data_IF_836043239378
#
_entry.id   IF_836043239378
#
_cell.length_a   1.000
_cell.length_b   1.000
_cell.length_c   1.000
_cell.angle_alpha   90.00
_cell.angle_beta   90.00
_cell.angle_gamma   90.00
#
_symmetry.space_group_name_H-M   'P 1'
#
loop_
_entity.id
_entity.type
_entity.pdbx_description
1 polymer ?
#
# COMPACT_ATOMS: atom_id res chain seq x y z
N UNK A 1 -0.34 19.32 -9.74
CA UNK A 1 1.30 18.61 -9.53
C UNK A 1 1.26 17.89 -7.90
N UNK A 2 1.34 19.25 -7.04
CA UNK A 2 1.50 18.37 -5.92
C UNK A 2 0.42 17.91 -5.24
N UNK A 3 -0.79 17.49 -5.72
CA UNK A 3 -1.83 16.53 -5.18
C UNK A 3 -1.35 15.08 -5.47
N UNK A 4 -0.98 14.70 -6.84
CA UNK A 4 -0.09 13.59 -7.34
C UNK A 4 0.77 12.86 -6.32
N UNK A 5 1.65 14.12 -5.99
CA UNK A 5 2.45 13.39 -5.72
C UNK A 5 2.20 12.99 -4.13
N UNK A 6 1.41 13.99 -3.67
CA UNK A 6 0.90 13.05 -2.51
C UNK A 6 0.68 12.28 -2.17
N UNK A 7 -0.44 11.83 -3.18
CA UNK A 7 -1.08 10.71 -3.42
C UNK A 7 -0.30 9.35 -3.31
N UNK A 8 0.98 9.66 -4.20
CA UNK A 8 2.17 8.77 -4.58
C UNK A 8 2.94 8.27 -3.25
N UNK A 9 3.29 9.12 -2.61
CA UNK A 9 3.97 9.19 -0.99
C UNK A 9 2.69 8.58 -0.45
N UNK A 10 1.52 9.13 0.08
CA UNK A 10 0.24 8.34 0.73
C UNK A 10 0.54 6.61 0.02
N UNK A 11 0.37 6.33 -0.12
CA UNK A 11 0.53 5.23 -1.77
C UNK A 11 1.42 3.78 -0.91
N UNK A 12 2.42 4.56 -0.75
CA UNK A 12 4.15 4.08 -0.51
C UNK A 12 3.91 2.53 -1.03
N UNK A 13 4.15 3.26 -2.46
CA UNK A 13 4.71 2.03 -3.40
C UNK A 13 5.03 1.11 -2.99
N UNK A 14 6.40 1.60 -3.06
CA UNK A 14 7.69 0.23 -2.21
C UNK A 14 6.72 -0.39 -1.57
N UNK A 15 6.02 -0.98 -0.76
CA UNK A 15 5.44 -1.72 -0.39
C UNK A 15 4.64 -2.85 -1.36
N UNK A 16 4.66 -2.23 -1.96
CA UNK A 16 3.93 -3.64 -3.25
C UNK A 16 5.03 -4.27 -4.01
N UNK A 17 6.08 -4.09 -3.69
CA UNK A 17 7.02 -5.30 -4.51
C UNK A 17 7.04 -6.28 -3.52
N UNK A 18 6.70 -6.15 -2.05
CA UNK A 18 6.66 -7.39 -0.83
C UNK A 18 5.25 -8.05 -1.87
N UNK A 19 3.84 -7.48 -1.83
CA UNK A 19 3.02 -8.25 -2.07
C UNK A 19 3.23 -8.66 -3.68
N UNK A 20 3.80 -7.97 -4.68
CA UNK A 20 4.20 -8.40 -6.26
C UNK A 20 5.10 -9.97 -5.85
N UNK A 21 6.36 -9.84 -4.99
CA UNK A 21 7.16 -11.44 -4.85
C UNK A 21 6.89 -12.09 -4.55
N UNK A 22 5.59 -11.92 -3.25
CA UNK A 22 4.83 -13.31 -2.52
C UNK A 22 4.45 -13.78 -3.69
N UNK A 23 3.22 -13.33 -4.19
CA UNK A 23 2.16 -13.54 -5.55
C UNK A 23 3.43 -14.27 -6.62
N UNK A 24 4.51 -13.84 -7.13
CA UNK A 24 5.49 -14.47 -7.88
C UNK A 24 6.26 -15.79 -7.51
N UNK A 25 6.37 -15.69 -6.39
CA UNK A 25 6.71 -16.89 -5.47
C UNK A 25 5.74 -17.82 -5.33
N UNK A 26 4.75 -17.51 -4.78
CA UNK A 26 3.50 -18.49 -4.92
C UNK A 26 3.41 -19.31 -6.13
N UNK A 27 3.13 -18.40 -7.48
CA UNK A 27 2.88 -19.16 -8.59
C UNK A 27 4.19 -19.32 -9.34
N UNK A 28 5.69 -19.44 -8.69
CA UNK A 28 6.74 -20.60 -9.08
C UNK A 28 6.36 -21.80 -8.33
N UNK A 29 6.18 -21.58 -7.52
CA UNK A 29 5.90 -23.15 -6.49
C UNK A 29 4.78 -23.39 -7.12
N UNK A 30 3.62 -23.16 -7.47
CA UNK A 30 2.86 -23.85 -8.21
C UNK A 30 2.79 -24.74 -9.58
N UNK A 31 3.91 -23.79 -10.18
CA UNK A 31 4.40 -24.24 -11.61
C UNK A 31 5.02 -25.24 -11.53
N UNK A 32 5.93 -25.27 -10.36
CA UNK A 32 7.27 -26.23 -10.10
C UNK A 32 6.67 -27.68 -9.46
N UNK A 33 4.92 -27.54 -8.78
CA UNK A 33 4.21 -28.36 -8.97
C UNK A 33 3.17 -28.85 -9.72
N UNK A 34 3.52 -28.72 -11.12
CA UNK A 34 3.04 -29.04 -12.40
C UNK A 34 1.16 -28.13 -12.61
N UNK A 35 0.80 -27.07 -11.69
CA UNK A 35 -0.16 -26.86 -11.83
C UNK A 35 -0.34 -25.90 -12.91
N UNK A 36 -1.50 -25.39 -13.93
CA UNK A 36 -1.83 -24.84 -14.84
C UNK A 36 -1.40 -23.01 -14.89
N UNK A 37 -0.63 -22.35 -15.16
CA UNK A 37 -0.91 -20.78 -14.92
C UNK A 37 -1.85 -20.33 -15.27
N UNK A 38 -2.57 -20.05 -14.44
CA UNK A 38 -3.93 -18.62 -14.66
C UNK A 38 -3.72 -17.77 -14.46
N UNK A 39 -3.95 -16.86 -15.42
CA UNK A 39 -3.26 -14.92 -15.86
C UNK A 39 -4.21 -14.63 -15.43
N UNK A 40 -5.94 -14.72 -15.07
CA UNK A 40 -6.78 -14.43 -14.45
C UNK A 40 -6.62 -14.61 -12.98
N UNK A 41 -6.29 -15.81 -12.51
CA UNK A 41 -6.53 -15.72 -11.04
C UNK A 41 -5.07 -14.70 -10.46
N UNK A 42 -4.28 -14.95 -11.29
CA UNK A 42 -2.96 -13.97 -11.08
C UNK A 42 -3.05 -12.32 -10.88
N UNK A 43 -3.86 -12.12 -12.11
CA UNK A 43 -4.20 -10.79 -11.93
C UNK A 43 -4.87 -10.41 -10.59
N UNK A 44 -6.28 -10.96 -10.24
CA UNK A 44 -6.95 -10.75 -8.78
C UNK A 44 -6.24 -10.81 -8.14
N UNK A 45 -5.22 -11.95 -7.82
CA UNK A 45 -4.37 -11.80 -6.74
C UNK A 45 -3.56 -10.97 -7.07
N UNK A 46 -2.76 -10.12 -7.51
CA UNK A 46 -2.00 -9.07 -7.76
C UNK A 46 -3.55 -7.90 -7.39
N UNK A 47 -3.97 -7.32 -7.90
CA UNK A 47 -5.13 -6.56 -7.78
C UNK A 47 -5.59 -6.47 -6.10
N UNK A 48 -5.76 -8.10 -5.65
CA UNK A 48 -6.68 -7.90 -4.44
C UNK A 48 -5.25 -7.36 -3.51
N UNK A 49 -4.43 -8.51 -3.28
CA UNK A 49 -2.89 -7.80 -2.64
C UNK A 49 -2.73 -6.33 -2.52
N UNK A 50 -2.82 -5.64 -3.94
CA UNK A 50 -2.21 -4.18 -4.13
C UNK A 50 -3.33 -2.89 -3.00
N UNK A 51 -4.80 -3.85 -3.25
CA UNK A 51 -6.10 -2.85 -2.50
C UNK A 51 -5.83 -2.78 -1.09
N UNK A 52 -5.20 -4.16 -0.67
CA UNK A 52 -5.36 -4.61 0.79
C UNK A 52 -4.22 -3.89 1.08
N UNK A 53 -3.08 -3.48 0.89
CA UNK A 53 -2.19 -2.80 1.31
C UNK A 53 -2.03 -1.77 1.23
N UNK A 54 -2.40 -1.05 -0.01
CA UNK A 54 -3.60 0.37 0.01
C UNK A 54 -4.29 0.77 1.02
N UNK A 55 -5.14 0.12 1.01
CA UNK A 55 -5.92 0.14 2.13
C UNK A 55 -5.06 0.22 3.53
N UNK A 56 -4.71 -0.52 3.77
CA UNK A 56 -3.89 -0.98 5.16
C UNK A 56 -2.51 0.76 5.41
N UNK A 57 -2.04 0.77 4.22
CA UNK A 57 -1.63 2.50 4.54
C UNK A 57 -2.37 3.55 5.07
N UNK A 58 -3.36 3.59 3.53
CA UNK A 58 -4.37 5.06 3.88
C UNK A 58 -4.92 4.86 5.51
N UNK A 59 -5.28 3.34 5.66
CA UNK A 59 -5.74 3.29 7.79
C UNK A 59 -4.93 4.02 8.60
N UNK A 60 -3.69 3.16 8.40
CA UNK A 60 -2.69 3.60 9.45
C UNK A 60 -2.38 5.42 9.23
N UNK A 61 -2.01 5.35 8.36
CA UNK A 61 -1.63 7.41 7.65
C UNK A 61 -3.06 8.10 8.37
N UNK A 62 -4.09 7.82 8.56
CA UNK A 62 -5.24 8.21 9.28
C UNK A 62 -5.51 8.30 10.53
N UNK A 63 -5.14 7.16 10.80
CA UNK A 63 -5.18 6.73 12.55
C UNK A 63 -4.14 6.87 13.40
N UNK A 64 -2.95 6.83 13.15
CA UNK A 64 -1.49 6.84 13.47
C UNK A 64 -1.04 8.56 13.32
N UNK A 65 -1.96 9.35 12.92
CA UNK A 65 -1.47 10.59 12.99
C UNK A 65 -0.89 11.64 14.41
N UNK A 66 -1.47 11.26 15.65
CA UNK A 66 -0.74 11.93 16.26
C UNK A 66 0.38 10.70 17.15
N UNK A 67 0.64 9.49 16.51
CA UNK A 67 1.74 8.75 16.90
C UNK A 67 2.91 9.35 16.07
N UNK A 68 2.31 9.25 14.84
CA UNK A 68 2.94 9.92 13.46
C UNK A 68 4.20 11.47 13.75
N UNK A 69 3.15 12.58 14.50
CA UNK A 69 3.56 13.34 14.98
C UNK A 69 5.02 13.73 15.69
N UNK A 70 4.94 12.75 16.40
CA UNK A 70 5.79 12.79 17.60
C UNK A 70 7.21 11.79 17.05
N UNK A 71 7.00 10.88 16.30
CA UNK A 71 8.29 10.06 15.31
C UNK A 71 9.03 10.44 14.57
N UNK A 72 10.20 10.13 14.96
CA UNK A 72 11.33 9.75 13.44
C UNK A 72 10.74 9.50 12.41
N UNK A 73 10.78 9.88 11.48
CA UNK A 73 10.25 9.14 9.76
C UNK A 73 11.19 8.24 9.78
N UNK A 74 11.43 7.11 9.19
CA UNK A 74 12.16 6.35 8.50
C UNK A 74 11.57 5.98 7.32
N UNK A 75 12.82 5.47 6.41
CA UNK A 75 12.27 4.93 5.11
C UNK A 75 11.18 3.44 5.10
N UNK A 76 11.03 3.45 6.66
CA UNK A 76 9.89 2.37 6.91
C UNK A 76 8.59 2.70 7.65
N UNK A 77 8.79 3.22 8.55
CA UNK A 77 7.89 3.92 9.36
C UNK A 77 7.73 5.30 9.74
N UNK A 78 6.77 5.57 10.31
CA UNK A 78 6.70 7.18 10.82
C UNK A 78 5.94 7.62 9.58
N UNK A 79 4.63 7.49 9.30
CA UNK A 79 3.94 8.08 8.16
C UNK A 79 4.23 8.33 6.68
N UNK A 80 3.73 8.41 6.08
CA UNK A 80 3.85 8.70 4.89
C UNK A 80 4.71 10.27 4.90
N UNK A 81 4.31 10.97 5.83
CA UNK A 81 4.03 12.30 6.15
C UNK A 81 2.98 13.71 5.86
N UNK A 82 2.28 13.12 4.56
CA UNK A 82 1.30 13.72 3.68
C UNK A 82 0.42 14.71 4.75
N UNK A 83 -0.14 13.89 5.90
CA UNK A 83 -1.26 14.01 6.86
C UNK A 83 -0.59 15.41 7.38
N UNK A 84 0.36 14.90 7.75
CA UNK A 84 1.55 16.19 8.84
C UNK A 84 1.71 17.05 8.09
N UNK A 85 2.02 17.09 6.74
CA UNK A 85 2.52 18.58 5.99
C UNK A 85 1.43 19.01 5.54
N UNK A 86 0.28 18.89 5.89
CA UNK A 86 -1.43 19.17 5.44
C UNK A 86 -1.01 19.04 3.76
N UNK A 87 -0.63 18.43 3.40
CA UNK A 87 -0.69 18.34 1.90
C UNK A 87 -1.98 17.73 1.66
N UNK A 88 -2.63 16.98 1.87
CA UNK A 88 -3.70 16.34 1.70
C UNK A 88 -4.93 16.51 3.17
N UNK A 89 -6.37 16.81 3.22
CA UNK A 89 -6.89 16.22 4.48
C UNK A 89 -6.81 14.74 4.69
N UNK A 90 -7.00 14.70 5.99
CA UNK A 90 -7.02 13.31 6.70
C UNK A 90 -8.11 12.69 6.25
N UNK A 91 -9.20 13.35 6.39
CA UNK A 91 -10.21 12.63 5.33
C UNK A 91 -10.42 11.91 3.80
N UNK A 92 -9.64 12.34 3.02
CA UNK A 92 -9.22 11.91 2.07
C UNK A 92 -8.52 10.92 2.05
N UNK A 93 -7.50 10.61 2.86
CA UNK A 93 -6.57 9.28 3.19
C UNK A 93 -8.10 8.65 3.75
N UNK A 94 -9.01 8.38 5.09
CA UNK A 94 -10.15 8.10 5.33
C UNK A 94 -10.85 7.13 4.42
N UNK A 95 -11.15 8.34 3.28
CA UNK A 95 -11.94 7.48 2.02
C UNK A 95 -11.55 6.97 1.16
N UNK A 96 -10.26 7.27 0.84
CA UNK A 96 -9.54 6.17 0.07
C UNK A 96 -9.31 4.59 0.89
N UNK A 97 -9.29 4.33 2.12
CA UNK A 97 -8.78 3.39 2.16
C UNK A 97 -10.42 2.30 3.03
N UNK A 98 -11.64 3.03 2.72
CA UNK A 98 -12.96 2.53 3.18
C UNK A 98 -13.89 2.43 2.03
N UNK A 99 -13.45 3.13 0.88
CA UNK A 99 -14.22 2.78 -0.33
C UNK A 99 -15.33 4.48 -0.42
#
# INVERSE_FOLDING_TARGET
MRTLTAIIRLSRLKFLIGGFLGIALGTLVARYEHYRFDLTAWIIALCTVAIFQLMTHYSNDYFDQECDERSVRTPFSGGSGVLQSNELPAIFAARLALG
#
